data_IF_860892797026
#
_entry.id   IF_860892797026
#
_cell.length_a   1.000
_cell.length_b   1.000
_cell.length_c   1.000
_cell.angle_alpha   90.00
_cell.angle_beta   90.00
_cell.angle_gamma   90.00
#
_symmetry.space_group_name_H-M   'P 1'
#
loop_
_entity.id
_entity.type
_entity.pdbx_description
1 polymer ?
#
# COMPACT_ATOMS: atom_id res chain seq x y z
N UNK A 1 13.49 -17.53 25.04
CA UNK A 1 14.21 -18.29 24.27
C UNK A 1 14.28 -17.37 23.42
N UNK A 2 15.91 -17.70 22.61
CA UNK A 2 16.36 -16.87 21.36
C UNK A 2 15.53 -17.63 20.11
N UNK A 3 15.02 -16.21 19.81
CA UNK A 3 14.29 -16.66 18.65
C UNK A 3 15.29 -15.75 17.75
N UNK A 4 16.32 -16.91 16.52
CA UNK A 4 16.95 -16.28 15.45
C UNK A 4 16.64 -14.94 14.42
N UNK A 5 17.46 -14.23 14.93
CA UNK A 5 17.89 -12.78 13.63
C UNK A 5 18.56 -13.35 12.18
N UNK A 6 17.89 -14.39 11.79
CA UNK A 6 18.02 -14.82 10.63
C UNK A 6 18.27 -13.28 9.32
N UNK A 7 19.75 -12.96 9.77
CA UNK A 7 19.70 -11.81 8.85
C UNK A 7 20.03 -12.41 7.38
N UNK A 8 18.93 -12.15 6.35
CA UNK A 8 18.82 -12.54 4.97
C UNK A 8 20.31 -11.61 4.39
N UNK A 9 21.30 -12.82 3.84
CA UNK A 9 22.14 -12.09 3.01
C UNK A 9 21.96 -11.10 2.38
N UNK A 10 22.62 -9.63 2.13
CA UNK A 10 22.38 -8.85 1.66
C UNK A 10 21.63 -8.95 0.22
N UNK A 11 20.53 -9.16 0.09
CA UNK A 11 19.65 -9.17 -1.60
C UNK A 11 19.97 -7.85 -2.36
N UNK A 12 20.82 -7.75 -3.05
CA UNK A 12 21.18 -6.41 -3.90
C UNK A 12 19.81 -5.69 -3.84
N UNK A 13 19.34 -4.66 -3.40
CA UNK A 13 18.34 -3.76 -3.46
C UNK A 13 18.29 -3.24 -4.37
N UNK A 14 17.27 -3.78 -5.51
CA UNK A 14 17.17 -2.92 -6.47
C UNK A 14 16.83 -1.66 -6.65
N UNK A 15 17.90 -0.95 -7.13
CA UNK A 15 17.44 0.63 -6.86
C UNK A 15 17.18 1.46 -8.82
N UNK A 16 17.03 0.27 -9.29
CA UNK A 16 16.56 0.39 -10.89
C UNK A 16 15.46 -0.28 -10.99
N UNK A 17 14.41 -0.22 -11.58
CA UNK A 17 13.18 -0.79 -11.86
C UNK A 17 12.22 -0.85 -13.26
N UNK A 18 11.94 -1.20 -13.76
CA UNK A 18 11.59 -1.52 -15.39
C UNK A 18 10.75 -1.75 -16.35
N UNK A 19 9.22 -1.33 -16.83
CA UNK A 19 7.84 -2.18 -17.05
C UNK A 19 8.06 -1.51 -18.60
N UNK A 20 7.29 -2.64 -18.92
CA UNK A 20 7.37 -1.99 -20.36
C UNK A 20 5.49 -2.18 -20.40
N UNK A 21 4.46 -1.34 -20.90
CA UNK A 21 3.13 -1.35 -20.84
C UNK A 21 2.36 -1.00 -22.16
N UNK A 22 1.70 -2.39 -22.39
CA UNK A 22 0.82 -2.10 -23.62
C UNK A 22 -0.74 -1.96 -23.29
N UNK A 23 -1.78 -1.46 -23.90
CA UNK A 23 -2.68 -1.11 -23.49
C UNK A 23 -3.57 -1.31 -25.03
N UNK A 24 -5.10 -1.63 -24.53
CA UNK A 24 -6.14 -1.69 -25.01
C UNK A 24 -6.80 -0.57 -25.60
N UNK A 25 -7.20 -0.36 -27.24
CA UNK A 25 -7.79 0.49 -27.76
C UNK A 25 -9.30 0.40 -28.63
N UNK A 26 -10.66 0.31 -28.47
CA UNK A 26 -11.20 0.64 -29.00
C UNK A 26 -12.56 -0.25 -28.80
N UNK A 27 -13.05 -0.16 -27.58
CA UNK A 27 -14.07 -0.79 -26.47
C UNK A 27 -15.57 0.02 -27.12
N UNK A 28 -16.71 -0.63 -26.33
CA UNK A 28 -17.78 -0.04 -27.20
C UNK A 28 -18.85 0.23 -25.36
N UNK A 29 -18.92 1.56 -25.35
CA UNK A 29 -18.09 2.90 -26.83
C UNK A 29 -16.68 3.19 -26.88
N UNK A 30 -16.49 3.52 -27.69
CA UNK A 30 -15.08 3.79 -27.45
C UNK A 30 -14.33 4.35 -26.63
N UNK A 31 -13.46 3.61 -26.21
CA UNK A 31 -12.82 4.48 -24.77
C UNK A 31 -11.06 3.48 -25.26
N UNK A 32 -10.03 3.93 -24.69
CA UNK A 32 -8.58 3.73 -24.52
C UNK A 32 -7.99 3.56 -23.04
N UNK A 33 -7.56 2.27 -22.54
CA UNK A 33 -7.09 1.88 -21.87
C UNK A 33 -5.52 2.42 -21.59
N UNK A 34 -4.88 3.62 -22.52
CA UNK A 34 -3.89 4.16 -22.26
C UNK A 34 -3.30 4.86 -20.96
N UNK A 35 -2.22 4.84 -20.45
CA UNK A 35 -1.98 5.64 -19.78
C UNK A 35 -1.51 6.47 -19.84
N UNK A 36 -1.94 8.11 -19.39
CA UNK A 36 -1.44 9.38 -19.38
C UNK A 36 -0.24 9.26 -18.86
N UNK A 37 0.52 10.46 -19.49
CA UNK A 37 1.77 10.72 -18.91
C UNK A 37 1.78 11.17 -17.50
N UNK A 38 0.71 11.78 -17.15
CA UNK A 38 0.57 11.88 -15.50
C UNK A 38 0.10 10.84 -14.49
N UNK A 39 -0.44 9.73 -14.98
CA UNK A 39 -0.41 8.35 -14.33
C UNK A 39 1.15 8.10 -14.36
N UNK A 40 2.17 7.70 -15.49
CA UNK A 40 3.23 7.42 -15.27
C UNK A 40 4.17 8.39 -14.54
N UNK A 41 4.36 9.37 -14.24
CA UNK A 41 5.18 10.71 -13.76
C UNK A 41 4.41 10.77 -12.01
N UNK A 42 3.49 10.19 -12.12
CA UNK A 42 3.10 9.92 -10.62
C UNK A 42 3.91 8.82 -9.75
N UNK A 43 3.83 7.69 -10.78
CA UNK A 43 4.10 6.36 -10.08
C UNK A 43 5.43 6.50 -10.24
N UNK A 44 6.11 7.00 -11.41
CA UNK A 44 7.71 7.49 -11.81
C UNK A 44 8.19 8.23 -10.33
N UNK A 45 7.34 9.55 -9.76
CA UNK A 45 7.81 10.02 -8.80
C UNK A 45 7.75 9.31 -7.54
N UNK A 46 6.87 8.88 -7.16
CA UNK A 46 7.03 7.81 -5.95
C UNK A 46 7.38 7.09 -5.46
N UNK A 47 8.55 6.44 -6.63
CA UNK A 47 9.43 5.61 -6.36
C UNK A 47 11.14 6.73 -6.34
N UNK A 48 11.14 7.79 -7.34
CA UNK A 48 12.02 8.78 -6.84
C UNK A 48 12.63 9.91 -5.91
N UNK A 49 11.29 9.72 -4.91
CA UNK A 49 10.94 10.22 -4.04
C UNK A 49 12.04 9.25 -2.48
N UNK A 50 12.21 7.61 -3.23
CA UNK A 50 13.02 6.68 -1.85
C UNK A 50 14.37 6.38 -2.50
N UNK A 51 14.85 7.00 -3.45
CA UNK A 51 15.46 7.05 -3.95
C UNK A 51 16.00 5.76 -5.06
N UNK A 52 14.91 5.76 -5.65
CA UNK A 52 14.76 4.62 -6.52
C UNK A 52 14.38 5.26 -8.32
N UNK A 53 14.97 4.65 -9.10
CA UNK A 53 14.78 4.78 -10.45
C UNK A 53 14.00 3.84 -11.31
N UNK A 54 12.57 4.62 -11.49
CA UNK A 54 11.55 3.08 -12.19
C UNK A 54 11.60 4.37 -13.60
N UNK A 55 11.86 3.39 -14.31
CA UNK A 55 11.56 3.20 -15.92
C UNK A 55 10.04 2.97 -16.68
N UNK A 56 9.64 3.46 -17.02
CA UNK A 56 7.82 2.75 -17.90
C UNK A 56 8.06 3.30 -19.24
N UNK A 57 7.94 2.32 -19.55
CA UNK A 57 7.74 2.65 -21.48
C UNK A 57 6.52 1.72 -21.91
N UNK A 58 5.87 2.92 -22.17
CA UNK A 58 3.93 2.60 -22.68
C UNK A 58 4.61 2.22 -24.12
N UNK A 59 4.37 1.52 -24.68
CA UNK A 59 5.18 0.55 -26.22
C UNK A 59 3.78 0.39 -27.12
N UNK A 60 3.10 -0.90 -27.46
CA UNK A 60 2.36 -1.27 -28.46
C UNK A 60 0.11 -0.83 -27.56
N UNK A 61 0.36 -0.37 -28.88
CA UNK A 61 -1.21 -0.52 -28.84
C UNK A 61 -2.12 -2.03 -29.36
N UNK A 62 -2.77 -2.17 -28.18
CA UNK A 62 -3.28 -3.60 -28.26
C UNK A 62 -4.72 -3.39 -29.03
N UNK A 63 -5.20 -4.48 -29.57
CA UNK A 63 -7.00 -4.61 -30.15
C UNK A 63 -7.99 -4.62 -28.63
N UNK A 64 -9.03 -4.04 -28.96
CA UNK A 64 -9.37 -3.98 -27.30
C UNK A 64 -9.96 -5.36 -27.47
N UNK A 65 -9.65 -6.46 -26.60
CA UNK A 65 -10.45 -7.32 -25.72
C UNK A 65 -11.29 -7.06 -24.57
N UNK A 66 -12.58 -7.52 -24.57
CA UNK A 66 -13.34 -6.81 -23.10
C UNK A 66 -13.11 -7.99 -22.14
N UNK A 67 -12.58 -9.10 -22.14
CA UNK A 67 -12.44 -9.80 -21.15
C UNK A 67 -11.06 -10.70 -21.76
N UNK A 68 -9.92 -10.57 -20.69
CA UNK A 68 -8.74 -11.56 -20.55
C UNK A 68 -9.33 -12.70 -20.40
N UNK A 69 -9.05 -13.51 -20.99
CA UNK A 69 -9.12 -15.36 -20.37
C UNK A 69 -8.14 -16.02 -20.10
N UNK A 70 -8.84 -16.81 -19.15
CA UNK A 70 -8.33 -18.42 -18.52
C UNK A 70 -7.93 -19.33 -19.28
N UNK A 71 -7.12 -20.67 -19.59
CA UNK A 71 -7.49 -21.61 -20.20
C UNK A 71 -8.84 -21.97 -19.63
N UNK A 72 -9.51 -22.76 -20.31
CA UNK A 72 -11.27 -22.62 -20.87
C UNK A 72 -11.08 -24.43 -20.02
N UNK A 73 -10.16 -24.79 -20.13
CA UNK A 73 -10.06 -26.34 -19.74
C UNK A 73 -9.55 -26.67 -18.05
N UNK A 74 -8.98 -25.38 -17.58
CA UNK A 74 -8.05 -25.51 -16.03
C UNK A 74 -8.58 -23.65 -15.98
N UNK A 75 -9.45 -23.65 -15.67
CA UNK A 75 -9.75 -22.37 -14.93
C UNK A 75 -9.28 -22.06 -13.79
N UNK A 76 -8.56 -23.21 -13.02
CA UNK A 76 -7.92 -23.27 -11.60
C UNK A 76 -6.28 -22.86 -12.09
N UNK A 77 -5.79 -22.76 -13.26
CA UNK A 77 -4.50 -22.31 -14.11
C UNK A 77 -4.30 -20.74 -14.18
N UNK A 78 -3.39 -19.91 -13.40
CA UNK A 78 -2.93 -18.68 -13.41
C UNK A 78 -3.28 -18.16 -14.66
N UNK A 79 -3.60 -17.55 -15.29
CA UNK A 79 -4.21 -16.42 -16.12
C UNK A 79 -3.00 -15.95 -16.83
N UNK A 80 -2.14 -15.58 -16.18
CA UNK A 80 -0.56 -15.64 -16.90
C UNK A 80 0.03 -16.97 -17.68
N UNK A 81 -0.52 -17.72 -17.51
CA UNK A 81 0.27 -18.90 -17.60
C UNK A 81 -0.43 -19.47 -19.43
N UNK A 82 -1.78 -19.00 -19.74
CA UNK A 82 -2.57 -19.43 -20.60
C UNK A 82 -2.06 -18.53 -21.73
N UNK A 83 -2.37 -19.49 -22.93
CA UNK A 83 -1.82 -19.14 -24.26
C UNK A 83 -2.58 -19.01 -25.43
N UNK A 84 -3.64 -19.02 -25.24
CA UNK A 84 -4.41 -18.90 -26.11
C UNK A 84 -5.39 -17.93 -26.78
N UNK A 85 -6.36 -17.69 -27.87
CA UNK A 85 -6.94 -16.63 -28.39
C UNK A 85 -7.78 -15.62 -26.98
N UNK A 86 -7.33 -14.50 -27.04
CA UNK A 86 -7.86 -13.57 -26.35
C UNK A 86 -7.01 -13.50 -24.62
N UNK A 87 -6.08 -14.77 -24.75
CA UNK A 87 -4.96 -14.20 -23.49
C UNK A 87 -3.72 -13.47 -22.98
N UNK A 88 -3.82 -13.55 -21.70
CA UNK A 88 -2.36 -12.65 -21.64
C UNK A 88 -1.36 -13.12 -22.14
N UNK A 89 -1.33 -14.56 -21.98
CA UNK A 89 0.08 -15.07 -22.51
C UNK A 89 0.37 -15.11 -23.85
N UNK A 90 -0.95 -14.83 -24.85
CA UNK A 90 -0.78 -14.47 -26.15
C UNK A 90 -0.46 -13.15 -26.72
N UNK A 91 -0.68 -12.54 -25.90
CA UNK A 91 -0.35 -10.99 -25.97
C UNK A 91 1.19 -10.51 -25.43
N UNK A 92 1.29 -11.53 -24.58
CA UNK A 92 2.44 -10.85 -24.24
C UNK A 92 3.64 -12.13 -25.10
N UNK A 93 3.73 -12.93 -25.78
CA UNK A 93 4.59 -13.75 -26.53
C UNK A 93 4.48 -13.07 -27.53
N UNK A 94 3.63 -12.16 -28.07
CA UNK A 94 3.47 -11.62 -29.47
C UNK A 94 4.28 -9.81 -28.88
N UNK A 95 3.90 -9.84 -28.19
CA UNK A 95 4.21 -7.87 -27.87
C UNK A 95 5.46 -7.23 -27.02
N UNK A 96 5.68 -8.48 -25.82
CA UNK A 96 6.44 -8.01 -24.85
C UNK A 96 7.97 -8.36 -25.53
N UNK A 97 8.28 -6.47 -25.88
CA UNK A 97 9.87 -6.52 -27.01
C UNK A 97 10.95 -6.60 -25.61
N UNK A 98 10.91 -6.15 -24.57
CA UNK A 98 11.74 -6.27 -23.72
C UNK A 98 12.39 -7.63 -22.65
N UNK A 99 11.53 -8.61 -23.44
CA UNK A 99 11.74 -9.92 -22.52
C UNK A 99 13.16 -10.50 -22.38
N UNK A 100 13.74 -10.51 -23.75
CA UNK A 100 15.27 -10.83 -23.64
C UNK A 100 16.25 -9.59 -23.33
N UNK A 101 15.85 -8.82 -22.15
CA UNK A 101 17.05 -7.26 -22.33
C UNK A 101 17.49 -8.08 -21.12
N UNK A 102 19.00 -7.35 -20.94
CA UNK A 102 19.40 -7.62 -19.98
C UNK A 102 18.91 -7.65 -18.09
N UNK A 103 18.55 -6.31 -18.35
CA UNK A 103 17.64 -5.60 -17.18
C UNK A 103 16.26 -6.60 -16.50
N UNK A 104 15.74 -6.78 -15.48
CA UNK A 104 14.48 -7.19 -15.31
C UNK A 104 13.31 -6.51 -15.55
N UNK A 105 12.84 -6.72 -16.53
CA UNK A 105 11.54 -6.26 -17.49
C UNK A 105 10.11 -6.38 -16.70
N UNK A 106 9.75 -5.72 -16.32
CA UNK A 106 8.40 -6.46 -15.90
C UNK A 106 7.11 -6.02 -17.36
N UNK A 107 6.03 -6.97 -17.32
CA UNK A 107 5.46 -6.73 -18.79
C UNK A 107 3.70 -6.64 -18.06
N UNK A 108 3.33 -5.25 -18.39
CA UNK A 108 1.98 -4.63 -17.61
C UNK A 108 1.03 -4.33 -19.09
N UNK A 109 0.13 -5.18 -19.19
CA UNK A 109 -1.20 -4.74 -20.04
C UNK A 109 -2.29 -3.75 -19.31
N UNK A 110 -2.50 -2.98 -19.60
CA UNK A 110 -3.66 -1.56 -19.25
C UNK A 110 -4.60 -2.56 -19.99
N UNK A 111 -5.27 -3.52 -19.61
CA UNK A 111 -6.55 -4.21 -20.24
C UNK A 111 -8.34 -3.43 -19.78
N UNK A 112 -8.83 -4.59 -20.35
CA UNK A 112 -10.21 -3.99 -19.96
C UNK A 112 -10.71 -4.44 -19.03
N UNK A 113 -10.94 -5.91 -18.38
CA UNK A 113 -11.22 -6.62 -17.39
C UNK A 113 -10.82 -8.47 -17.94
N UNK A 114 -10.45 -9.28 -17.07
CA UNK A 114 -10.25 -10.53 -17.13
C UNK A 114 -10.92 -11.78 -16.08
N UNK A 115 -10.51 -12.75 -16.17
CA UNK A 115 -11.77 -13.83 -15.86
C UNK A 115 -10.82 -14.33 -14.11
N UNK A 116 -11.21 -14.87 -13.47
CA UNK A 116 -11.09 -14.76 -11.99
C UNK A 116 -10.74 -16.25 -12.04
N UNK A 117 -10.58 -17.29 -10.87
CA UNK A 117 -10.09 -18.24 -10.72
C UNK A 117 -10.95 -19.37 -11.24
N UNK A 118 -12.29 -18.75 -11.46
CA UNK A 118 -13.56 -19.58 -12.23
C UNK A 118 -14.08 -19.04 -13.71
N UNK A 119 -13.30 -18.63 -13.91
CA UNK A 119 -13.19 -18.39 -15.46
C UNK A 119 -14.70 -17.28 -15.77
N UNK A 120 -15.01 -16.93 -14.44
CA UNK A 120 -16.52 -15.97 -14.51
C UNK A 120 -15.08 -14.44 -14.56
N UNK A 121 -15.75 -13.37 -15.09
CA UNK A 121 -15.70 -12.19 -15.71
C UNK A 121 -15.41 -11.78 -13.82
N UNK A 122 -14.50 -11.08 -13.79
CA UNK A 122 -14.06 -10.28 -12.43
C UNK A 122 -14.35 -8.64 -12.72
N UNK A 123 -14.18 -7.88 -11.85
CA UNK A 123 -14.23 -6.41 -11.82
C UNK A 123 -13.22 -6.05 -10.86
N UNK A 124 -11.69 -6.77 -10.64
CA UNK A 124 -10.68 -6.04 -9.65
C UNK A 124 -10.19 -5.36 -10.82
N UNK A 125 -9.30 -4.33 -10.39
CA UNK A 125 -8.81 -3.41 -10.60
C UNK A 125 -7.57 -3.56 -11.61
N UNK A 126 -7.03 -5.20 -11.08
CA UNK A 126 -5.84 -5.43 -11.42
C UNK A 126 -5.48 -7.01 -11.22
N UNK A 127 -4.39 -7.69 -11.36
CA UNK A 127 -4.10 -8.83 -11.42
C UNK A 127 -2.54 -8.91 -11.25
N UNK A 128 -1.84 -9.15 -10.15
CA UNK A 128 -0.17 -9.89 -10.61
C UNK A 128 -0.04 -11.00 -10.17
N UNK A 129 1.06 -11.82 -10.59
CA UNK A 129 1.88 -12.41 -10.02
C UNK A 129 3.06 -12.04 -9.12
N UNK A 130 3.64 -12.94 -8.57
CA UNK A 130 5.01 -12.46 -8.16
C UNK A 130 6.22 -12.58 -9.56
N UNK A 131 6.33 -11.50 -9.35
CA UNK A 131 8.02 -11.33 -10.24
C UNK A 131 8.09 -10.82 -11.64
N UNK A 132 6.90 -10.67 -12.69
CA UNK A 132 7.41 -10.58 -13.89
C UNK A 132 5.80 -9.83 -14.55
N UNK A 133 4.99 -10.38 -14.47
CA UNK A 133 3.43 -10.10 -15.14
C UNK A 133 2.44 -9.45 -14.67
N UNK A 134 2.06 -8.12 -14.96
CA UNK A 134 0.77 -7.78 -13.97
C UNK A 134 -0.55 -6.97 -14.70
N UNK A 135 -1.21 -7.00 -14.65
CA UNK A 135 -2.28 -6.24 -15.40
C UNK A 135 -2.89 -5.43 -14.65
N UNK A 136 -3.64 -4.34 -15.37
CA UNK A 136 -4.30 -2.85 -15.06
C UNK A 136 -5.97 -2.98 -15.59
N UNK A 137 -6.76 -3.42 -15.50
CA UNK A 137 -8.01 -3.73 -15.71
C UNK A 137 -9.28 -2.90 -15.11
N UNK A 138 -9.23 -1.95 -15.47
CA UNK A 138 -10.27 -0.63 -14.99
C UNK A 138 -11.64 -0.24 -15.79
N UNK A 139 -12.22 -1.60 -16.36
CA UNK A 139 -13.19 -1.33 -17.32
C UNK A 139 -14.34 -1.60 -16.45
N UNK A 140 -14.84 -2.23 -15.56
CA UNK A 140 -15.78 -2.16 -14.34
C UNK A 140 -15.54 -0.70 -13.56
N UNK A 141 -14.90 0.16 -13.99
CA UNK A 141 -15.15 1.59 -13.07
C UNK A 141 -15.27 2.71 -13.87
N UNK A 142 -15.88 3.49 -13.10
CA UNK A 142 -15.98 4.85 -14.09
C UNK A 142 -15.71 5.22 -15.69
N UNK A 143 -16.63 5.40 -16.16
CA UNK A 143 -15.63 5.86 -17.55
C UNK A 143 -15.35 4.41 -18.45
N UNK A 144 -14.99 3.12 -17.38
CA UNK A 144 -15.01 2.00 -18.02
C UNK A 144 -13.26 2.21 -18.49
N UNK A 145 -12.43 3.19 -17.65
CA UNK A 145 -11.09 3.06 -17.42
C UNK A 145 -10.69 3.61 -15.92
N UNK A 146 -11.52 3.59 -15.13
CA UNK A 146 -11.38 4.25 -13.58
C UNK A 146 -10.87 5.71 -13.75
N UNK A 147 -10.58 6.57 -12.90
CA UNK A 147 -9.81 8.07 -12.93
C UNK A 147 -8.40 7.67 -13.31
N UNK A 148 -8.19 8.86 -12.83
CA UNK A 148 -6.68 8.85 -13.43
C UNK A 148 -5.41 8.37 -11.99
N UNK A 149 -6.53 8.87 -10.81
CA UNK A 149 -5.91 8.19 -9.49
C UNK A 149 -5.72 6.53 -9.46
N UNK A 150 -7.53 6.21 -10.17
CA UNK A 150 -6.96 4.36 -9.94
C UNK A 150 -6.34 4.00 -10.55
N UNK A 151 -5.98 4.24 -12.09
CA UNK A 151 -5.01 3.73 -13.00
C UNK A 151 -3.44 4.01 -12.16
N UNK A 152 -3.28 5.48 -11.96
CA UNK A 152 -1.81 5.12 -11.08
C UNK A 152 -1.70 4.43 -10.18
N UNK A 153 -2.95 4.47 -8.97
CA UNK A 153 -2.97 3.38 -7.54
C UNK A 153 -2.75 2.25 -8.26
N UNK A 154 -3.44 1.60 -9.26
CA UNK A 154 -3.55 0.50 -9.54
C UNK A 154 -2.27 0.03 -10.00
N UNK A 155 -1.66 0.86 -11.42
CA UNK A 155 -0.56 0.49 -11.37
C UNK A 155 0.37 0.52 -10.90
N UNK A 156 0.65 1.26 -9.11
CA UNK A 156 1.57 0.92 -8.19
C UNK A 156 1.49 -0.29 -7.49
N UNK A 157 0.42 -0.33 -7.16
CA UNK A 157 -0.09 -2.06 -6.14
C UNK A 157 0.26 -3.30 -7.04
N UNK A 158 -0.33 -3.16 -8.27
CA UNK A 158 0.17 -4.48 -9.18
C UNK A 158 1.82 -4.36 -9.56
N UNK A 159 2.66 -3.30 -9.37
CA UNK A 159 3.82 -3.46 -9.46
C UNK A 159 4.60 -3.77 -8.24
N UNK A 160 3.84 -3.51 -7.01
CA UNK A 160 4.08 -4.09 -5.47
C UNK A 160 4.46 -5.48 -5.71
N UNK A 161 3.05 -6.14 -5.81
CA UNK A 161 3.22 -7.66 -5.74
C UNK A 161 4.28 -8.53 -7.03
N UNK A 162 5.08 -7.67 -8.07
CA UNK A 162 6.01 -7.77 -8.98
C UNK A 162 7.17 -7.56 -7.84
N UNK A 163 7.23 -6.46 -6.62
CA UNK A 163 8.32 -6.48 -5.89
C UNK A 163 7.76 -6.94 -4.68
N UNK A 164 7.35 -8.30 -4.61
CA UNK A 164 7.29 -9.19 -3.41
C UNK A 164 6.30 -8.35 -2.24
N UNK A 165 5.73 -7.67 -2.14
CA UNK A 165 4.84 -7.20 -1.64
C UNK A 165 3.50 -7.85 -1.58
N UNK A 166 2.68 -7.75 -0.33
CA UNK A 166 1.34 -8.10 -0.85
C UNK A 166 0.43 -7.29 -0.20
N UNK A 167 -0.71 -7.55 0.06
CA UNK A 167 -1.90 -6.50 0.59
C UNK A 167 -1.96 -6.35 2.32
N UNK A 168 -1.06 -7.16 3.22
CA UNK A 168 -0.41 -6.15 4.73
C UNK A 168 1.39 -6.27 4.41
N UNK A 169 2.17 -5.89 3.59
CA UNK A 169 2.91 -5.55 3.38
C UNK A 169 4.21 -6.47 3.42
N UNK A 170 3.62 -8.19 3.63
CA UNK A 170 4.63 -8.92 4.47
C UNK A 170 4.42 -10.32 3.59
N UNK A 171 4.59 -11.74 3.11
CA UNK A 171 4.62 -12.94 3.13
C UNK A 171 3.43 -13.42 4.00
N UNK A 172 3.07 -13.07 4.95
CA UNK A 172 2.64 -13.64 5.89
C UNK A 172 1.28 -12.89 6.87
N UNK A 173 0.41 -12.25 5.75
CA UNK A 173 -0.49 -12.05 5.57
C UNK A 173 -1.38 -13.53 5.16
N UNK A 174 -1.52 -14.33 6.02
CA UNK A 174 -2.16 -15.39 5.21
C UNK A 174 -3.05 -15.26 4.25
N UNK A 175 -3.28 -16.02 3.17
CA UNK A 175 -4.43 -16.10 2.36
C UNK A 175 -5.76 -16.84 2.54
N UNK A 176 -5.74 -17.59 3.91
CA UNK A 176 -6.71 -18.30 4.12
C UNK A 176 -7.12 -17.62 5.80
N UNK A 177 -8.49 -16.92 5.31
CA UNK A 177 -9.27 -16.37 6.66
C UNK A 177 -9.54 -17.60 7.82
N UNK A 178 -9.32 -18.75 7.58
CA UNK A 178 -9.23 -19.43 9.05
C UNK A 178 -7.81 -19.84 9.70
N UNK A 179 -6.91 -18.75 9.58
CA UNK A 179 -5.67 -18.75 10.02
C UNK A 179 -6.15 -17.42 11.36
N UNK A 180 -5.65 -17.90 12.17
CA UNK A 180 -5.78 -16.99 13.16
C UNK A 180 -5.04 -15.62 13.41
N UNK A 181 -3.77 -16.42 12.42
CA UNK A 181 -3.09 -14.82 11.79
C UNK A 181 -2.90 -14.19 11.32
N UNK A 182 -4.61 -14.25 10.14
CA UNK A 182 -5.09 -13.81 9.51
C UNK A 182 -5.04 -12.43 10.02
N UNK A 183 -4.66 -11.39 8.64
CA UNK A 183 -4.30 -10.00 8.40
C UNK A 183 -4.92 -9.66 7.35
N UNK A 184 -6.53 -9.34 6.95
CA UNK A 184 -7.16 -9.44 5.64
C UNK A 184 -6.39 -7.71 4.81
N UNK A 185 -6.62 -7.53 3.79
CA UNK A 185 -6.43 -6.89 2.94
C UNK A 185 -6.50 -5.44 2.88
N UNK A 186 -7.21 -5.35 4.15
CA UNK A 186 -7.71 -3.55 4.53
C UNK A 186 -7.07 -3.79 5.41
N UNK A 187 -5.26 -3.15 5.62
CA UNK A 187 -5.00 -2.98 6.74
C UNK A 187 -4.69 -1.68 7.22
N UNK A 188 -5.04 -1.49 8.58
CA UNK A 188 -5.30 -0.10 9.26
C UNK A 188 -4.32 0.86 9.41
N UNK A 189 -3.49 0.09 9.31
CA UNK A 189 -2.23 0.88 9.96
C UNK A 189 -0.60 0.79 9.27
N UNK A 190 -1.01 0.45 7.86
CA UNK A 190 -0.07 0.03 7.27
C UNK A 190 -0.43 1.06 5.49
N UNK A 191 -0.19 2.54 6.31
CA UNK A 191 -0.17 3.83 5.12
C UNK A 191 0.31 3.57 3.84
N UNK A 192 -0.43 2.07 2.88
CA UNK A 192 0.25 2.12 1.85
C UNK A 192 -0.94 1.96 0.77
N UNK A 193 -0.48 2.06 -0.78
CA UNK A 193 -1.67 1.64 -1.74
C UNK A 193 -1.83 -0.21 -1.91
N UNK A 194 -0.48 -1.01 -1.51
CA UNK A 194 -0.94 -2.17 -0.93
C UNK A 194 -2.04 -2.86 -0.14
N UNK A 195 -2.61 -1.60 0.71
CA UNK A 195 -3.87 -2.07 1.33
C UNK A 195 -5.06 -1.40 0.43
N UNK A 196 -5.94 -2.40 0.43
CA UNK A 196 -6.87 -2.10 0.00
C UNK A 196 -7.97 -0.69 0.41
N UNK A 197 -7.91 -0.72 1.62
CA UNK A 197 -8.27 0.49 2.67
C UNK A 197 -7.96 1.97 1.91
N UNK A 198 -6.69 1.82 1.30
CA UNK A 198 -5.64 2.97 1.19
C UNK A 198 -5.72 3.21 -0.99
N UNK A 199 -5.34 1.85 -1.26
CA UNK A 199 -5.36 1.65 -2.82
C UNK A 199 -6.17 2.86 -3.60
N UNK A 200 -6.75 2.38 -3.82
CA UNK A 200 -8.43 3.59 -4.70
C UNK A 200 -8.72 4.77 -4.06
N UNK A 201 -8.20 4.87 -2.83
CA UNK A 201 -9.33 5.97 -1.24
C UNK A 201 -8.10 7.13 -1.11
N UNK A 202 -6.70 6.74 -1.73
CA UNK A 202 -5.55 7.73 -1.11
C UNK A 202 -5.01 7.16 0.32
N UNK A 203 -3.99 7.09 0.25
CA UNK A 203 -3.35 6.95 2.03
C UNK A 203 -3.56 7.89 2.22
N UNK A 204 -3.19 9.00 2.34
CA UNK A 204 -3.57 10.41 2.96
C UNK A 204 -4.71 10.68 3.61
N UNK A 205 -5.71 10.85 2.48
CA UNK A 205 -7.11 11.18 2.13
C UNK A 205 -7.60 10.41 3.26
N UNK A 206 -7.16 8.69 3.11
CA UNK A 206 -8.08 8.33 3.24
C UNK A 206 -7.72 8.29 4.75
N UNK A 207 -6.74 8.24 5.69
CA UNK A 207 -6.32 8.05 7.11
C UNK A 207 -6.74 9.46 7.13
N UNK A 208 -7.17 10.99 6.99
CA UNK A 208 -7.57 12.00 7.46
C UNK A 208 -9.04 11.41 7.89
N UNK A 209 -9.43 10.80 6.65
CA UNK A 209 -11.63 11.01 6.42
C UNK A 209 -11.41 9.46 7.83
N UNK A 210 -10.22 9.04 8.06
CA UNK A 210 -10.74 8.13 9.08
C UNK A 210 -10.57 8.25 10.80
N UNK A 211 -9.89 9.31 10.72
CA UNK A 211 -9.46 10.21 11.36
C UNK A 211 -8.45 9.16 12.51
N UNK A 212 -7.75 8.72 11.33
CA UNK A 212 -6.23 7.94 11.51
C UNK A 212 -4.96 8.58 11.81
N UNK A 213 -5.25 10.01 11.42
CA UNK A 213 -4.31 11.08 11.23
C UNK A 213 -4.77 12.15 10.79
N UNK A 214 -3.67 13.61 11.29
CA UNK A 214 -4.13 14.57 11.46
C UNK A 214 -3.41 15.53 9.99
N UNK A 215 -3.52 16.84 9.55
CA UNK A 215 -3.19 17.26 7.75
C UNK A 215 -2.17 17.85 7.98
N UNK A 216 -1.07 17.91 9.12
CA UNK A 216 0.61 17.88 8.90
C UNK A 216 1.25 16.65 8.93
N UNK A 217 0.76 15.68 9.54
CA UNK A 217 1.36 14.58 8.82
C UNK A 217 1.83 14.03 7.63
N UNK A 218 3.03 13.48 7.29
CA UNK A 218 3.84 13.34 6.48
C UNK A 218 3.24 11.71 6.08
N UNK A 219 2.44 11.94 5.11
CA UNK A 219 2.32 10.66 4.33
C UNK A 219 1.60 11.63 3.05
N UNK A 220 1.76 10.42 1.58
CA UNK A 220 1.48 10.75 0.61
C UNK A 220 0.05 9.86 0.03
N UNK A 221 -0.59 10.23 -1.19
CA UNK A 221 -1.56 9.79 -1.78
C UNK A 221 -1.25 8.21 -2.00
N UNK A 222 -0.03 8.25 -3.15
CA UNK A 222 0.52 7.28 -3.27
C UNK A 222 2.03 7.11 -2.54
N UNK A 223 1.71 6.04 -2.04
CA UNK A 223 2.92 5.60 -1.30
C UNK A 223 3.21 4.39 -1.01
N UNK A 224 4.13 3.42 -0.35
CA UNK A 224 4.20 2.18 0.10
C UNK A 224 4.31 2.63 1.78
N UNK A 225 4.11 1.75 2.76
CA UNK A 225 4.67 2.24 3.86
C UNK A 225 6.26 2.13 4.32
N UNK A 226 6.40 2.77 5.55
CA UNK A 226 7.79 3.23 5.89
C UNK A 226 8.21 2.37 7.14
N UNK A 227 6.75 1.47 7.41
CA UNK A 227 7.28 0.53 8.90
C UNK A 227 6.72 1.66 10.32
N UNK A 228 6.28 2.63 10.04
CA UNK A 228 6.27 3.65 11.14
C UNK A 228 5.52 3.60 12.18
N UNK A 229 4.05 2.85 11.51
CA UNK A 229 3.16 3.17 12.37
C UNK A 229 2.89 2.53 13.77
N UNK A 230 2.23 2.79 14.61
CA UNK A 230 1.80 2.12 16.05
C UNK A 230 1.24 0.29 15.45
N UNK A 231 2.00 -0.70 16.72
CA UNK A 231 0.78 -1.70 16.25
C UNK A 231 0.02 -1.29 16.79
N UNK A 232 -1.35 -2.03 16.27
CA UNK A 232 -3.11 -2.34 17.28
C UNK A 232 -3.26 -3.60 17.38
N UNK A 233 -3.14 -3.45 18.66
CA UNK A 233 -4.28 -4.65 19.02
C UNK A 233 -5.72 -4.57 19.28
N UNK A 234 -6.25 -5.11 18.13
CA UNK A 234 -7.51 -5.77 18.06
C UNK A 234 -8.29 -6.33 19.36
N UNK A 235 -7.93 -6.80 20.17
CA UNK A 235 -8.93 -7.32 21.64
C UNK A 235 -8.41 -6.04 22.54
N UNK A 236 -7.82 -4.98 22.44
CA UNK A 236 -7.50 -4.11 22.70
C UNK A 236 -7.20 -2.38 22.93
N UNK A 237 -7.71 -1.93 21.89
CA UNK A 237 -7.60 -0.65 21.23
C UNK A 237 -8.23 0.52 21.98
N UNK A 238 -6.91 1.37 22.11
CA UNK A 238 -7.09 2.62 22.51
C UNK A 238 -7.32 3.92 21.75
N UNK A 239 -8.53 4.60 21.87
CA UNK A 239 -9.26 5.04 20.96
C UNK A 239 -8.68 6.37 21.06
N UNK A 240 -8.52 6.42 22.70
CA UNK A 240 -7.83 7.91 22.93
C UNK A 240 -6.61 8.03 22.62
N UNK A 241 -6.14 7.20 22.17
CA UNK A 241 -4.83 6.91 21.68
C UNK A 241 -4.51 7.10 20.61
N UNK A 242 -5.07 6.50 19.67
CA UNK A 242 -5.32 6.05 18.49
C UNK A 242 -4.11 5.53 17.85
N UNK A 243 -3.94 6.38 16.50
CA UNK A 243 -2.51 5.68 16.27
C UNK A 243 -0.67 6.44 16.88
N UNK A 244 -1.48 7.48 18.37
CA UNK A 244 -0.29 8.26 18.67
C UNK A 244 -0.43 9.45 18.39
N UNK A 245 -1.05 9.62 16.95
CA UNK A 245 -0.58 10.86 16.32
C UNK A 245 -2.20 11.49 16.61
N UNK A 246 -3.40 10.99 16.05
CA UNK A 246 -4.98 11.74 17.06
C UNK A 246 -5.80 10.70 17.45
N UNK A 247 -6.33 10.91 18.57
CA UNK A 247 -7.48 10.44 18.72
C UNK A 247 -8.33 9.06 17.31
N UNK A 248 -9.03 8.36 17.85
CA UNK A 248 -9.51 7.27 16.62
C UNK A 248 -10.75 6.83 17.25
N UNK A 249 -11.51 7.06 17.00
CA UNK A 249 -12.81 6.17 16.95
C UNK A 249 -12.94 4.96 16.18
N UNK A 250 -12.50 3.64 16.52
CA UNK A 250 -12.42 2.66 15.67
C UNK A 250 -13.52 1.87 15.37
N UNK A 251 -14.45 1.96 16.36
CA UNK A 251 -16.18 1.28 16.61
C UNK A 251 -16.83 2.07 15.90
N UNK A 252 -16.29 3.48 15.40
CA UNK A 252 -17.58 4.76 14.83
C UNK A 252 -18.98 4.55 15.76
N UNK A 253 -18.71 4.64 17.24
CA UNK A 253 -19.89 4.21 18.09
C UNK A 253 -20.32 6.31 18.53
N UNK A 254 -19.05 6.83 18.62
CA UNK A 254 -18.86 8.35 18.59
C UNK A 254 -18.56 8.71 19.90
N UNK A 255 -17.96 7.88 21.15
CA UNK A 255 -17.57 7.95 21.91
C UNK A 255 -15.99 7.08 21.93
N UNK A 256 -15.16 7.80 22.82
CA UNK A 256 -13.76 7.02 22.58
C UNK A 256 -13.58 6.54 24.07
N UNK A 257 -13.35 5.41 23.51
CA UNK A 257 -12.85 4.75 24.84
C UNK A 257 -11.11 4.16 24.86
N UNK A 258 -10.52 3.64 26.06
CA UNK A 258 -9.32 3.65 26.71
C UNK A 258 -8.65 1.79 25.93
N UNK A 259 -9.89 1.63 26.28
CA UNK A 259 -9.85 -0.32 25.60
C UNK A 259 -11.10 -0.95 24.94
N UNK A 260 -10.97 -1.31 23.95
CA UNK A 260 -12.27 -1.74 23.10
C UNK A 260 -11.72 -3.15 22.24
N UNK A 261 -12.51 -3.85 21.61
CA UNK A 261 -12.28 -5.12 21.14
C UNK A 261 -12.92 -4.76 19.74
N UNK A 262 -12.23 -4.53 18.93
CA UNK A 262 -12.89 -4.06 17.38
C UNK A 262 -11.87 -5.01 16.37
N UNK A 263 -12.36 -5.18 15.54
CA UNK A 263 -11.65 -5.85 13.90
C UNK A 263 -11.55 -4.41 13.58
N UNK A 264 -10.38 -3.97 13.28
CA UNK A 264 -9.71 -3.01 11.74
C UNK A 264 -9.51 -2.89 10.33
N UNK A 265 -9.19 -4.85 10.40
CA UNK A 265 -8.84 -4.77 9.24
C UNK A 265 -9.74 -5.27 8.02
N UNK A 266 -11.11 -4.46 8.51
CA UNK A 266 -12.48 -5.22 7.66
C UNK A 266 -12.49 -4.57 6.58
N UNK A 267 -13.30 -4.93 4.99
CA UNK A 267 -13.71 -4.06 4.02
C UNK A 267 -14.22 -2.59 4.74
N UNK A 268 -15.28 -2.58 5.82
CA UNK A 268 -15.81 -1.79 6.43
C UNK A 268 -14.86 -1.09 7.89
N UNK A 269 -14.30 0.02 7.52
CA UNK A 269 -14.06 0.50 9.15
C UNK A 269 -14.96 0.37 9.86
N UNK A 270 -16.51 0.55 9.96
CA UNK A 270 -16.73 0.65 10.99
C UNK A 270 -17.56 -1.03 11.19
N UNK A 271 -17.17 -1.67 10.77
CA UNK A 271 -17.98 -3.40 10.90
C UNK A 271 -16.89 -4.12 11.72
N UNK A 272 -17.53 -4.93 12.65
CA UNK A 272 -16.43 -5.18 13.55
C UNK A 272 -16.37 -6.97 12.97
N UNK A 273 -17.11 -7.24 12.30
CA UNK A 273 -16.70 -8.91 11.00
C UNK A 273 -15.10 -9.11 11.27
N UNK A 274 -15.08 -10.65 11.58
CA UNK A 274 -14.00 -11.44 11.56
C UNK A 274 -12.64 -12.06 12.95
N UNK A 275 -11.97 -12.45 12.65
CA UNK A 275 -11.09 -12.38 13.58
C UNK A 275 -10.02 -11.35 13.72
N UNK A 276 -9.85 -11.30 15.29
CA UNK A 276 -8.92 -9.74 15.81
C UNK A 276 -7.59 -10.45 15.74
N UNK A 277 -6.49 -9.51 15.55
CA UNK A 277 -5.30 -9.97 15.51
C UNK A 277 -4.52 -8.47 16.21
N UNK A 278 -3.20 -8.87 16.36
CA UNK A 278 -2.15 -7.54 16.47
C UNK A 278 -1.93 -7.44 14.82
N UNK A 279 -2.21 -6.10 14.21
CA UNK A 279 -2.32 -5.80 13.07
C UNK A 279 -0.98 -4.64 13.53
N UNK A 280 0.01 -5.16 12.87
CA UNK A 280 1.56 -4.19 12.86
C UNK A 280 1.91 -3.75 11.49
N UNK A 281 2.54 -2.52 11.16
CA UNK A 281 3.33 -2.02 9.98
C UNK A 281 4.15 -2.97 9.48
N UNK A 282 4.44 -2.34 8.31
CA UNK A 282 5.89 -3.08 7.27
C UNK A 282 6.27 -1.99 6.76
N UNK A 283 7.61 -2.22 7.13
CA UNK A 283 8.55 -1.07 6.23
C UNK A 283 8.45 -1.65 4.73
N UNK A 284 8.06 -1.38 3.50
CA UNK A 284 7.98 -2.35 2.11
C UNK A 284 9.15 -1.29 1.23
N UNK A 285 9.11 -0.09 1.70
CA UNK A 285 10.11 0.76 1.17
C UNK A 285 11.86 0.32 1.51
N UNK A 286 11.89 -0.33 2.64
CA UNK A 286 13.06 -1.17 2.78
C UNK A 286 13.34 -2.91 2.43
N UNK A 287 11.89 -3.47 1.83
CA UNK A 287 12.34 -4.40 1.55
C UNK A 287 11.61 -4.98 0.56
N UNK A 288 11.53 -4.00 -0.38
CA UNK A 288 11.54 -4.12 -2.25
C UNK A 288 12.59 -5.14 -2.33
N UNK A 289 12.31 -6.27 -3.00
CA UNK A 289 13.07 -7.35 -3.72
C UNK A 289 12.35 -7.64 -5.23
N UNK A 290 12.94 -7.91 -6.31
CA UNK A 290 12.78 -7.85 -7.47
C UNK A 290 13.55 -9.08 -8.50
N UNK A 291 12.75 -9.67 -9.53
CA UNK A 291 13.07 -10.24 -10.23
C UNK A 291 13.75 -12.25 -9.33
N UNK A 292 15.04 -12.48 -9.89
CA UNK A 292 15.62 -13.44 -9.23
C UNK A 292 15.86 -13.12 -7.66
N UNK A 293 15.74 -12.14 -6.72
CA UNK A 293 15.44 -11.92 -5.70
C UNK A 293 14.36 -12.11 -4.91
N UNK A 294 13.10 -12.37 -5.59
CA UNK A 294 12.01 -12.70 -4.88
C UNK A 294 11.76 -13.95 -4.41
N UNK A 295 11.63 -13.95 -3.06
CA UNK A 295 11.25 -15.54 -2.39
C UNK A 295 10.54 -16.61 -3.10
N UNK A 296 11.33 -17.80 -2.87
CA UNK A 296 10.19 -18.85 -3.59
C UNK A 296 8.95 -18.97 -3.02
N UNK A 297 8.62 -18.57 -2.13
CA UNK A 297 7.65 -18.58 -1.67
C UNK A 297 6.82 -18.00 -1.94
N UNK A 298 7.15 -16.57 -2.57
CA UNK A 298 6.40 -15.80 -2.98
C UNK A 298 6.05 -16.10 -4.27
N UNK A 299 7.03 -16.46 -5.27
CA UNK A 299 7.15 -16.95 -6.25
C UNK A 299 6.47 -18.40 -6.70
N UNK A 300 5.33 -18.69 -5.83
CA UNK A 300 4.55 -19.86 -6.20
C UNK A 300 3.40 -19.15 -7.08
N UNK A 301 2.63 -20.30 -8.37
CA UNK A 301 1.97 -19.72 -8.97
C UNK A 301 0.87 -18.55 -8.34
N UNK A 302 0.79 -18.28 -7.16
CA UNK A 302 0.00 -17.73 -6.57
C UNK A 302 -0.35 -15.93 -7.12
N UNK A 303 -1.69 -16.03 -7.37
CA UNK A 303 -2.08 -14.78 -7.99
C UNK A 303 -2.62 -13.70 -7.29
N UNK A 304 -2.03 -12.48 -7.04
CA UNK A 304 -2.68 -11.38 -6.13
C UNK A 304 -3.63 -10.59 -6.82
N UNK A 305 -5.04 -10.83 -6.49
CA UNK A 305 -6.38 -9.98 -6.86
C UNK A 305 -5.72 -8.72 -6.47
N UNK A 306 -6.19 -7.75 -7.54
CA UNK A 306 -7.20 -6.42 -7.25
C UNK A 306 -8.10 -6.15 -6.05
N UNK A 307 -8.63 -4.78 -5.61
CA UNK A 307 -9.78 -4.29 -5.08
C UNK A 307 -10.48 -4.37 -6.02
N UNK A 308 -11.89 -4.84 -5.61
CA UNK A 308 -13.15 -5.13 -6.92
C UNK A 308 -13.50 -3.79 -7.36
N UNK A 309 -14.12 -3.68 -7.91
CA UNK A 309 -15.52 -1.89 -8.41
C UNK A 309 -16.45 -2.16 -6.81
N UNK A 310 -17.18 -3.60 -6.84
CA UNK A 310 -17.93 -3.47 -5.44
C UNK A 310 -17.13 -3.46 -4.24
N UNK A 311 -15.67 -3.77 -3.83
CA UNK A 311 -15.36 -3.28 -2.80
C UNK A 311 -14.76 -2.10 -2.47
N UNK A 312 -14.38 -1.40 -3.93
CA UNK A 312 -14.31 0.27 -3.91
C UNK A 312 -15.75 0.75 -3.59
N UNK A 313 -16.92 0.63 -3.82
CA UNK A 313 -17.86 1.36 -3.72
C UNK A 313 -18.61 1.06 -2.11
N UNK A 314 -17.95 0.04 -1.57
CA UNK A 314 -18.01 0.01 -0.20
C UNK A 314 -17.10 1.12 0.48
N UNK A 315 -16.15 1.08 0.01
CA UNK A 315 -15.25 2.45 0.74
C UNK A 315 -15.88 3.49 0.64
N UNK A 316 -15.99 3.87 -0.88
CA UNK A 316 -16.82 4.92 -1.67
C UNK A 316 -18.16 5.67 -0.74
N UNK A 317 -18.69 4.70 -0.53
CA UNK A 317 -20.13 4.76 0.88
C UNK A 317 -19.71 5.16 1.99
N UNK A 318 -18.41 4.49 2.55
CA UNK A 318 -17.95 4.85 4.12
C UNK A 318 -17.00 6.86 3.47
N UNK A 319 -16.66 6.96 3.00
CA UNK A 319 -15.95 8.54 2.88
C UNK A 319 -17.13 9.17 2.62
N UNK A 320 -18.29 8.80 1.75
CA UNK A 320 -19.32 9.75 1.67
C UNK A 320 -20.34 10.03 2.90
N UNK A 321 -20.32 9.20 3.52
CA UNK A 321 -20.78 8.70 5.33
C UNK A 321 -20.60 9.59 5.98
N UNK A 322 -18.99 9.57 5.90
CA UNK A 322 -17.83 10.88 7.14
C UNK A 322 -18.25 12.26 6.77
N UNK A 323 -18.86 12.65 5.30
CA UNK A 323 -19.32 13.94 5.15
C UNK A 323 -17.96 14.73 5.26
N UNK A 324 -18.35 16.18 4.72
CA UNK A 324 -17.10 16.91 4.19
C UNK A 324 -16.18 17.10 3.10
N UNK A 325 -15.03 16.81 3.35
CA UNK A 325 -13.83 17.17 2.05
C UNK A 325 -13.54 15.33 1.83
N UNK A 326 -14.28 14.55 2.58
CA UNK A 326 -13.94 12.91 2.32
C UNK A 326 -14.45 12.94 0.62
N UNK A 327 -13.30 12.04 -0.26
CA UNK A 327 -13.69 11.94 -1.54
C UNK A 327 -12.11 11.40 -2.04
N UNK A 328 -12.02 10.97 -3.07
CA UNK A 328 -10.95 9.96 -3.66
C UNK A 328 -9.63 11.26 -4.06
N UNK A 329 -9.11 11.34 -3.87
CA UNK A 329 -8.14 12.25 -4.52
C UNK A 329 -7.61 12.27 -5.74
N UNK A 330 -7.57 13.81 -6.29
CA UNK A 330 -7.13 13.85 -7.61
C UNK A 330 -5.71 13.34 -8.11
N UNK A 331 -5.34 12.61 -8.72
CA UNK A 331 -3.99 12.53 -9.41
C UNK A 331 -3.20 13.89 -9.47
N UNK A 332 -1.84 13.44 -8.53
CA UNK A 332 -1.17 14.57 -8.37
C UNK A 332 0.31 14.16 -8.38
N UNK A 333 1.51 14.39 -9.04
CA UNK A 333 2.43 14.02 -9.04
C UNK A 333 3.13 15.09 -7.15
N UNK A 334 3.47 14.08 -6.34
CA UNK A 334 3.64 14.28 -4.97
C UNK A 334 5.21 14.66 -4.75
N UNK A 335 5.37 15.71 -4.26
CA UNK A 335 6.54 16.34 -3.69
C UNK A 335 7.26 15.10 -3.02
N UNK A 336 8.99 15.29 -2.53
CA UNK A 336 9.26 14.22 -1.58
C UNK A 336 9.16 14.60 -0.36
N UNK A 337 8.78 13.99 0.91
CA UNK A 337 8.43 14.56 1.76
C UNK A 337 10.29 14.47 2.42
N UNK A 338 10.25 15.70 2.77
CA UNK A 338 11.88 16.22 3.65
C UNK A 338 11.75 16.13 5.10
N UNK A 339 10.81 15.46 5.86
CA UNK A 339 11.33 15.07 7.23
C UNK A 339 10.40 13.86 7.06
N UNK A 340 10.30 12.75 8.63
CA UNK A 340 9.78 12.08 8.44
C UNK A 340 8.31 11.91 9.93
N UNK A 341 7.84 10.83 9.94
CA UNK A 341 7.23 10.50 10.75
C UNK A 341 8.12 10.04 12.38
N UNK A 342 8.34 10.88 13.41
CA UNK A 342 8.87 10.38 14.26
C UNK A 342 8.50 9.90 15.72
N UNK A 343 8.82 8.61 16.67
CA UNK A 343 7.64 8.48 17.91
C UNK A 343 8.35 8.49 18.90
N UNK A 344 8.76 9.24 19.91
CA UNK A 344 9.32 9.69 21.36
C UNK A 344 7.96 9.10 22.80
N UNK A 345 8.77 8.25 23.31
CA UNK A 345 7.94 7.74 24.70
C UNK A 345 8.93 6.36 25.32
N UNK A 346 8.23 6.11 26.14
CA UNK A 346 9.33 5.08 27.21
C UNK A 346 9.64 4.24 26.13
N UNK A 347 10.91 3.03 26.89
CA UNK A 347 12.09 2.58 25.59
C UNK A 347 12.03 1.00 26.18
N UNK A 348 12.37 0.41 25.36
CA UNK A 348 12.86 -1.27 25.66
C UNK A 348 14.14 -1.24 24.73
N UNK A 349 14.98 -1.28 24.65
CA UNK A 349 16.21 -1.93 24.06
C UNK A 349 17.13 -1.59 22.67
N UNK A 350 16.15 -1.35 21.51
CA UNK A 350 16.62 -0.96 19.91
C UNK A 350 15.42 0.71 19.53
N UNK A 351 16.50 1.62 19.68
CA UNK A 351 16.06 2.97 18.97
C UNK A 351 15.55 2.69 17.50
N UNK A 352 14.86 3.52 17.19
CA UNK A 352 14.40 3.76 14.93
C UNK A 352 13.79 4.97 14.50
N UNK A 353 13.02 5.39 16.24
CA UNK A 353 12.18 7.04 16.11
C UNK A 353 10.72 6.42 14.99
N UNK A 354 10.29 4.73 15.50
CA UNK A 354 9.32 4.22 14.68
C UNK A 354 8.17 3.96 16.08
N UNK A 355 7.09 3.93 15.79
CA UNK A 355 6.15 3.92 17.31
C UNK A 355 6.04 2.58 18.12
N UNK A 356 7.27 1.31 16.80
CA UNK A 356 6.86 -0.15 17.87
C UNK A 356 8.77 0.34 19.04
N UNK A 357 9.89 1.23 18.28
CA UNK A 357 11.04 0.96 18.41
C UNK A 357 10.97 2.95 18.29
N UNK A 358 10.16 3.59 19.74
CA UNK A 358 10.43 5.12 19.74
C UNK A 358 11.96 5.29 20.46
N UNK A 359 12.07 6.76 19.98
CA UNK A 359 13.18 6.76 21.12
C UNK A 359 12.80 7.50 22.48
N UNK A 360 13.86 7.78 23.49
CA UNK A 360 13.47 7.61 25.13
C UNK A 360 13.34 9.26 25.25
N UNK A 361 14.31 9.98 24.19
CA UNK A 361 14.62 11.29 24.30
C UNK A 361 14.06 12.80 23.17
N UNK A 362 13.41 13.30 23.72
CA UNK A 362 13.16 14.32 22.73
C UNK A 362 14.54 14.97 21.55
N UNK A 363 15.43 14.69 22.23
CA UNK A 363 16.96 15.97 21.71
C UNK A 363 17.30 14.84 20.90
N UNK A 364 17.36 12.83 21.06
CA UNK A 364 17.91 12.34 20.32
C UNK A 364 17.28 12.01 18.84
N UNK A 365 15.53 11.60 19.27
CA UNK A 365 14.97 11.93 17.97
C UNK A 365 15.17 13.38 17.31
N UNK A 366 14.93 14.55 17.77
CA UNK A 366 15.17 15.61 17.09
C UNK A 366 17.00 15.60 16.02
N UNK A 367 17.73 14.98 16.80
CA UNK A 367 19.01 14.52 16.18
C UNK A 367 19.29 13.74 14.99
N UNK A 368 18.47 12.74 15.31
CA UNK A 368 18.47 11.55 14.33
C UNK A 368 17.38 12.08 13.30
N UNK A 369 16.34 12.49 13.02
CA UNK A 369 15.36 13.07 12.32
C UNK A 369 16.00 14.30 11.12
N UNK A 370 15.15 13.67 9.70
CA UNK A 370 15.33 14.94 9.17
C UNK A 370 14.97 16.23 9.49
N UNK A 371 15.47 17.44 8.44
CA UNK A 371 14.56 18.70 8.64
C UNK A 371 12.53 18.34 8.50
N UNK A 372 12.03 19.23 9.20
CA UNK A 372 10.43 19.55 8.65
C UNK A 372 10.16 18.00 9.31
N UNK A 373 10.46 17.11 10.20
CA UNK A 373 9.74 15.82 10.81
C UNK A 373 8.72 15.98 11.70
N UNK A 374 8.31 15.57 11.82
CA UNK A 374 6.79 15.26 12.71
C UNK A 374 7.14 14.42 14.01
N UNK A 375 7.06 14.52 15.29
CA UNK A 375 7.59 14.50 16.46
C UNK A 375 6.42 14.00 17.03
N UNK A 376 5.98 12.51 17.08
CA UNK A 376 5.26 12.32 18.27
C UNK A 376 5.28 11.63 19.96
N UNK A 377 4.94 12.42 20.74
CA UNK A 377 5.53 12.36 21.60
C UNK A 377 4.77 12.18 22.53
N UNK A 378 4.69 10.70 23.30
CA UNK A 378 3.96 9.92 24.02
C UNK A 378 3.75 10.90 25.79
N UNK A 379 2.78 10.46 26.47
CA UNK A 379 2.58 11.50 27.32
C UNK A 379 3.13 11.12 29.09
N UNK A 380 4.17 11.91 29.09
CA UNK A 380 5.26 11.44 30.13
C UNK A 380 6.51 12.37 30.71
N UNK A 381 6.77 12.31 31.32
CA UNK A 381 8.23 13.22 31.70
C UNK A 381 9.59 12.13 30.86
N UNK A 382 10.34 13.35 30.47
CA UNK A 382 11.41 12.98 29.97
C UNK A 382 12.65 13.82 30.42
N UNK A 383 13.42 12.66 30.81
CA UNK A 383 14.49 13.66 31.52
C UNK A 383 15.66 13.64 31.07
N UNK A 384 15.71 14.97 30.11
CA UNK A 384 16.93 15.39 28.69
C UNK A 384 18.63 15.61 29.61
N UNK A 385 19.45 15.01 28.76
CA UNK A 385 21.07 14.90 29.44
C UNK A 385 21.33 16.74 29.15
N UNK A 386 21.16 17.70 29.82
CA UNK A 386 21.53 19.00 29.97
C UNK A 386 20.38 19.87 28.92
N UNK A 387 21.05 20.65 28.23
CA UNK A 387 20.35 21.33 27.22
C UNK A 387 19.30 20.61 26.07
N UNK A 388 18.42 20.83 26.10
CA UNK A 388 17.48 20.73 24.67
C UNK A 388 18.04 21.26 24.03
N UNK A 389 18.36 21.48 22.88
CA UNK A 389 19.12 22.34 21.08
C UNK A 389 17.92 21.70 20.37
N UNK A 390 16.74 22.30 20.21
CA UNK A 390 16.36 21.89 18.58
C UNK A 390 16.62 22.95 17.55
N UNK A 391 17.42 22.67 17.10
CA UNK A 391 17.91 23.36 15.70
C UNK A 391 17.99 23.42 14.60
N UNK A 392 16.93 22.57 14.36
CA UNK A 392 16.39 22.18 12.87
C UNK A 392 14.80 22.42 12.56
N UNK A 393 14.17 22.95 11.89
CA UNK A 393 12.74 22.77 12.03
C UNK A 393 12.22 21.58 12.08
N UNK A 394 10.93 21.43 12.98
CA UNK A 394 10.46 20.13 13.06
C UNK A 394 9.06 20.61 14.01
N UNK A 395 8.44 19.82 13.86
CA UNK A 395 7.30 20.19 14.71
C UNK A 395 6.41 18.97 15.59
N UNK A 396 5.95 19.38 17.01
CA UNK A 396 6.08 18.37 18.03
C UNK A 396 4.91 18.63 18.55
N UNK A 397 4.27 16.93 18.72
CA UNK A 397 3.10 16.72 19.08
C UNK A 397 2.88 16.26 20.49
N UNK A 398 2.10 16.13 21.28
CA UNK A 398 1.26 15.25 22.07
C UNK A 398 0.23 15.09 22.03
N UNK A 399 -0.17 13.99 21.63
CA UNK A 399 -1.61 14.33 21.22
C UNK A 399 -2.79 13.64 22.45
N UNK A 400 -2.08 13.39 23.68
CA UNK A 400 -2.85 12.71 24.48
C UNK A 400 -2.11 13.49 26.28
N UNK A 401 -2.90 13.75 26.69
CA UNK A 401 -2.18 13.94 28.02
C UNK A 401 -0.93 15.79 27.79
N UNK A 402 0.25 15.37 28.51
CA UNK A 402 0.73 16.38 28.32
C UNK A 402 2.87 15.19 28.80
N UNK A 403 3.52 16.15 27.50
CA UNK A 403 4.77 15.80 27.66
C UNK A 403 5.71 17.01 28.45
N UNK A 404 6.10 16.60 29.57
CA UNK A 404 7.12 17.46 30.15
C UNK A 404 8.68 17.16 29.71
N UNK A 405 9.49 17.89 28.99
CA UNK A 405 10.80 18.08 28.66
C UNK A 405 11.63 18.07 29.49
N UNK A 406 12.20 17.97 30.56
CA UNK A 406 12.96 18.35 31.93
C UNK A 406 14.54 18.26 31.51
#
# INVERSE_FOLDING_TARGET
MLGCLLALAPGVRADNFYIEIDYMVGGTPNHSHQPSQAVIDAVVQMFACQGHTLTIVVDDQLTHVNVLVRDPNDCDASLFSYNGTNSYGAIKAANFDRAANANPWHYCIFAHQYQDGNCNTTTSSGLANSGEDFIVTLGAFSGQTGTLFDQAATLAHEFGHNLGLSHCGSQYCGSDTADPDYVGPYVSNMPSVMSYRYQLSGVKFNMLCNGLTFDLALFKDIDYSHGRMCALDEDALNEVAGTQMISTDWDCDGTLEASIAWNTNNNNFCDSGGNRTIVTDYNEWANLVDGAAIPANMRSNEEYTCITAEEWNIIQNQMAMRGGSCGQPTLATENCLSGENMYVGDFFFVEAGTCIFPYDSVQQAHNAAPNNSRFYIKPGTYNEAGVVTLDKPGYYFCNTGSAIID
#
